data_IF_592641419526
#
_entry.id   IF_592641419526
#
_cell.length_a   1.000
_cell.length_b   1.000
_cell.length_c   1.000
_cell.angle_alpha   90.00
_cell.angle_beta   90.00
_cell.angle_gamma   90.00
#
_symmetry.space_group_name_H-M   'P 1'
#
loop_
_entity.id
_entity.type
_entity.pdbx_description
1 polymer ?
#
# COMPACT_ATOMS: atom_id res chain seq x y z
N UNK A 1 -6.17 -22.44 -7.93
CA UNK A 1 -5.57 -21.27 -7.90
C UNK A 1 -6.58 -19.89 -8.28
N UNK A 2 -6.50 -18.54 -6.96
CA UNK A 2 -7.72 -17.55 -6.84
C UNK A 2 -7.47 -16.57 -7.34
N UNK A 3 -7.53 -16.09 -8.25
CA UNK A 3 -7.88 -15.15 -8.90
C UNK A 3 -8.23 -13.89 -7.84
N UNK A 4 -8.26 -13.03 -7.12
CA UNK A 4 -8.92 -12.16 -6.09
C UNK A 4 -9.85 -11.45 -6.70
N UNK A 5 -10.84 -11.35 -6.48
CA UNK A 5 -11.99 -10.48 -7.42
C UNK A 5 -12.71 -9.35 -6.57
N UNK A 6 -12.21 -10.03 -5.21
CA UNK A 6 -12.81 -8.93 -3.68
C UNK A 6 -11.59 -8.96 -2.60
N UNK A 7 -11.78 -7.56 -2.15
CA UNK A 7 -11.19 -7.52 -0.65
C UNK A 7 -12.10 -7.19 0.25
N UNK A 8 -11.82 -7.94 1.42
CA UNK A 8 -12.32 -7.72 2.69
C UNK A 8 -11.81 -6.17 3.48
N UNK A 9 -12.53 -5.48 4.32
CA UNK A 9 -11.44 -4.49 4.92
C UNK A 9 -10.47 -5.35 5.91
N UNK A 10 -9.44 -4.80 6.24
CA UNK A 10 -8.74 -5.25 7.22
C UNK A 10 -7.66 -6.16 6.80
N UNK A 11 -7.86 -6.61 5.28
CA UNK A 11 -6.77 -7.37 4.58
C UNK A 11 -5.89 -6.38 3.83
N UNK A 12 -4.47 -6.57 4.38
CA UNK A 12 -3.38 -6.17 3.21
C UNK A 12 -3.79 -6.16 1.61
N UNK A 13 -3.89 -5.48 0.95
CA UNK A 13 -4.58 -5.37 -0.84
C UNK A 13 -3.62 -4.61 -1.78
N UNK A 14 -2.29 -4.20 -1.25
CA UNK A 14 -1.66 -3.45 -2.21
C UNK A 14 -0.15 -3.14 -2.02
N UNK A 15 0.89 -3.98 -2.88
CA UNK A 15 2.24 -3.11 -2.48
C UNK A 15 2.43 -2.66 -3.42
N UNK A 16 2.98 -1.53 -3.23
CA UNK A 16 3.75 -0.76 -4.50
C UNK A 16 5.40 0.18 -4.13
N UNK A 17 6.10 0.15 -5.02
CA UNK A 17 7.14 1.15 -4.54
C UNK A 17 7.37 2.17 -5.09
N UNK A 18 7.87 2.88 -3.89
CA UNK A 18 8.67 4.41 -4.10
C UNK A 18 9.90 4.55 -4.58
N UNK A 19 10.88 5.34 -5.34
CA UNK A 19 11.75 4.83 -6.04
C UNK A 19 12.45 6.20 -6.27
N UNK A 20 13.32 6.22 -6.47
CA UNK A 20 14.13 7.82 -7.28
C UNK A 20 14.66 6.91 -8.46
N UNK A 21 14.64 5.95 -8.55
CA UNK A 21 14.96 6.09 -9.91
C UNK A 21 14.05 4.83 -10.55
N UNK A 22 12.87 4.89 -11.18
CA UNK A 22 11.69 3.91 -11.26
C UNK A 22 12.58 3.36 -12.82
N UNK A 23 13.03 3.72 -13.75
CA UNK A 23 13.41 2.21 -15.13
C UNK A 23 14.38 1.38 -14.25
N UNK A 24 15.45 2.08 -13.61
CA UNK A 24 16.47 0.88 -12.85
C UNK A 24 15.41 0.04 -11.66
N UNK A 25 14.45 0.05 -11.08
CA UNK A 25 13.97 -0.48 -10.40
C UNK A 25 12.85 -1.40 -10.77
N UNK A 26 12.35 -0.56 -12.23
CA UNK A 26 11.30 -1.95 -13.15
C UNK A 26 12.53 -2.79 -13.97
N UNK A 27 13.64 -2.78 -14.28
CA UNK A 27 14.50 -3.72 -14.83
C UNK A 27 14.57 -4.61 -13.81
N UNK A 28 14.79 -3.80 -12.55
CA UNK A 28 15.65 -5.12 -11.49
C UNK A 28 14.67 -5.96 -11.28
N UNK A 29 13.17 -5.58 -10.71
CA UNK A 29 12.25 -6.64 -9.84
C UNK A 29 11.84 -7.26 -11.11
N UNK A 30 11.27 -6.80 -12.81
CA UNK A 30 10.59 -7.63 -13.45
C UNK A 30 11.53 -8.61 -13.97
N UNK A 31 12.96 -8.77 -14.23
CA UNK A 31 14.17 -10.09 -14.14
C UNK A 31 14.27 -10.88 -13.00
N UNK A 32 13.62 -10.78 -11.89
CA UNK A 32 13.31 -11.82 -10.56
C UNK A 32 11.99 -12.09 -10.64
N UNK A 33 11.01 -11.36 -10.71
CA UNK A 33 9.46 -12.21 -10.54
C UNK A 33 8.72 -12.49 -11.73
N UNK A 34 9.20 -12.27 -13.00
CA UNK A 34 9.03 -12.19 -14.10
C UNK A 34 7.69 -11.76 -14.52
N UNK A 35 7.60 -10.44 -13.48
CA UNK A 35 6.68 -9.69 -13.98
C UNK A 35 6.58 -8.62 -15.40
N UNK A 36 4.90 -8.11 -16.08
CA UNK A 36 5.24 -7.39 -17.09
C UNK A 36 5.06 -6.34 -16.09
N UNK A 37 5.19 -5.19 -17.48
CA UNK A 37 4.34 -3.69 -16.68
C UNK A 37 3.92 -2.89 -17.68
N UNK A 38 3.03 -1.86 -17.30
CA UNK A 38 2.07 -1.24 -18.28
C UNK A 38 2.24 0.30 -17.56
N UNK A 39 2.47 0.87 -18.11
CA UNK A 39 2.85 2.28 -17.80
C UNK A 39 1.62 3.57 -17.61
N UNK A 40 1.44 4.00 -16.56
CA UNK A 40 0.12 4.70 -16.56
C UNK A 40 0.10 5.94 -16.31
N UNK A 41 -0.17 7.43 -17.37
CA UNK A 41 0.51 8.91 -16.94
C UNK A 41 -0.50 9.25 -16.15
N UNK A 42 0.04 9.90 -14.83
CA UNK A 42 -0.90 10.35 -13.90
C UNK A 42 -0.76 11.58 -13.82
N UNK A 43 -0.33 12.60 -14.85
CA UNK A 43 -0.05 13.44 -14.93
C UNK A 43 1.14 14.67 -14.32
N UNK A 44 1.24 15.50 -14.57
CA UNK A 44 2.68 16.53 -14.02
C UNK A 44 4.14 15.76 -14.75
N UNK A 45 3.66 15.16 -15.42
CA UNK A 45 5.42 14.26 -15.47
C UNK A 45 5.47 13.14 -15.28
N UNK A 46 5.11 12.77 -14.33
CA UNK A 46 4.60 11.48 -13.64
C UNK A 46 4.18 10.71 -14.13
N UNK A 47 4.60 8.91 -13.62
CA UNK A 47 4.24 8.04 -14.32
C UNK A 47 3.97 6.76 -13.04
N UNK A 48 3.08 6.24 -12.63
CA UNK A 48 2.53 5.33 -12.71
C UNK A 48 2.71 3.78 -12.97
N UNK A 49 3.83 3.03 -12.81
CA UNK A 49 4.07 1.82 -13.49
C UNK A 49 3.33 1.12 -12.63
N UNK A 50 2.19 0.09 -13.52
CA UNK A 50 1.22 -1.66 -13.02
C UNK A 50 2.00 -2.35 -13.01
N UNK A 51 2.71 -3.53 -12.49
CA UNK A 51 3.22 -4.66 -12.10
C UNK A 51 1.86 -5.57 -12.48
N UNK A 52 2.76 -6.54 -13.33
CA UNK A 52 1.04 -7.57 -13.71
C UNK A 52 2.07 -8.67 -13.81
N UNK A 53 1.05 -10.09 -13.20
CA UNK A 53 1.85 -11.66 -13.42
C UNK A 53 0.82 -11.92 -14.57
N UNK A 54 0.71 -12.97 -15.25
CA UNK A 54 -0.02 -13.00 -15.91
C UNK A 54 -0.99 -12.41 -16.23
N UNK A 55 -0.80 -11.00 -16.24
CA UNK A 55 -1.86 -10.05 -17.63
C UNK A 55 -2.54 -9.42 -16.17
N UNK A 56 -2.20 -10.07 -14.76
CA UNK A 56 -3.21 -9.29 -13.52
C UNK A 56 -2.23 -8.37 -12.65
N UNK A 57 -2.92 -7.58 -11.94
CA UNK A 57 -2.59 -6.55 -11.38
C UNK A 57 -2.03 -7.10 -10.24
N UNK A 58 -0.60 -7.08 -9.45
CA UNK A 58 0.05 -7.68 -8.64
C UNK A 58 0.76 -6.64 -7.59
N UNK A 59 1.30 -5.31 -7.89
CA UNK A 59 1.60 -4.37 -7.23
C UNK A 59 2.24 -3.38 -8.56
N UNK A 60 2.39 -1.95 -8.43
CA UNK A 60 3.04 -0.53 -8.50
C UNK A 60 4.41 -0.33 -8.26
N UNK A 61 5.12 0.52 -9.13
CA UNK A 61 6.57 1.31 -8.81
C UNK A 61 5.96 2.63 -9.24
N UNK A 62 6.46 3.49 -8.50
CA UNK A 62 6.17 5.26 -8.82
C UNK A 62 7.49 5.92 -8.70
N UNK A 63 7.62 6.75 -9.15
CA UNK A 63 9.15 7.82 -8.87
C UNK A 63 8.09 8.46 -7.32
N UNK A 64 9.42 8.38 -6.65
CA UNK A 64 9.32 9.83 -5.20
C UNK A 64 8.66 11.15 -5.49
N UNK A 65 7.92 11.77 -5.16
CA UNK A 65 7.56 13.08 -5.12
C UNK A 65 8.75 13.97 -4.52
N UNK A 66 9.20 15.09 -4.84
CA UNK A 66 9.99 16.08 -4.50
C UNK A 66 9.96 16.32 -3.07
N UNK A 67 8.88 16.26 -2.45
CA UNK A 67 8.64 15.95 -1.22
C UNK A 67 9.43 15.12 -0.37
N UNK A 68 9.00 13.83 -1.07
CA UNK A 68 10.03 12.57 -0.22
C UNK A 68 10.98 12.87 -0.37
N UNK A 69 11.55 13.15 -1.71
CA UNK A 69 12.91 13.29 -2.09
C UNK A 69 13.58 14.59 -1.22
N UNK A 70 12.83 15.21 -1.07
CA UNK A 70 13.05 16.63 0.04
C UNK A 70 14.01 16.63 1.66
N UNK A 71 13.22 15.20 1.63
CA UNK A 71 12.85 14.54 3.21
C UNK A 71 14.27 13.56 3.36
N UNK A 72 15.03 13.46 2.74
CA UNK A 72 15.69 11.83 2.26
C UNK A 72 15.35 10.83 3.03
N UNK A 73 14.15 10.57 2.18
CA UNK A 73 13.06 9.02 2.55
C UNK A 73 13.88 8.10 1.52
N UNK A 74 14.54 6.68 2.02
CA UNK A 74 15.16 6.07 1.08
C UNK A 74 13.77 5.40 0.40
N UNK A 75 13.92 5.03 -1.10
CA UNK A 75 13.20 3.62 -1.78
C UNK A 75 12.34 2.85 -0.70
N UNK A 76 11.60 2.36 -0.86
CA UNK A 76 10.85 1.69 -0.06
C UNK A 76 9.66 1.31 -0.39
N UNK A 77 9.07 -0.35 -0.33
CA UNK A 77 8.08 -0.43 -0.42
C UNK A 77 6.49 0.01 0.14
N UNK A 78 5.67 0.44 0.36
CA UNK A 78 4.65 0.81 0.79
C UNK A 78 3.70 -0.40 0.57
N UNK A 79 2.67 -0.64 1.74
CA UNK A 79 1.47 -1.59 1.63
C UNK A 79 0.54 -0.94 2.29
N UNK A 80 -0.58 -1.36 1.48
CA UNK A 80 -2.07 -0.81 1.91
C UNK A 80 -2.75 -1.77 2.32
N UNK A 81 -3.50 -1.26 3.33
CA UNK A 81 -4.40 -1.89 3.91
C UNK A 81 -5.72 -1.80 3.27
N UNK A 82 -6.97 -2.39 3.04
CA UNK A 82 -8.49 -2.06 2.66
C UNK A 82 -8.84 -1.66 3.89
N UNK A 83 -9.88 -0.39 3.70
CA UNK A 83 -10.66 -0.25 4.65
C UNK A 83 -11.68 0.12 4.09
N UNK A 84 -12.87 0.26 5.14
CA UNK A 84 -14.24 0.70 4.50
C UNK A 84 -14.44 2.33 4.35
N UNK A 85 -13.80 3.15 5.03
CA UNK A 85 -13.63 4.62 4.90
C UNK A 85 -12.65 4.87 5.34
N UNK A 86 -11.30 5.47 4.50
CA UNK A 86 -10.18 6.28 4.61
C UNK A 86 -10.29 7.48 5.52
N UNK A 87 -11.13 7.84 5.92
CA UNK A 87 -11.19 9.28 6.10
C UNK A 87 -11.90 8.61 8.24
N UNK A 88 -12.85 8.17 7.86
CA UNK A 88 -12.73 7.38 9.36
C UNK A 88 -11.58 6.94 10.27
N UNK A 89 -11.20 5.97 8.95
CA UNK A 89 -9.76 4.94 9.50
C UNK A 89 -8.81 6.01 10.30
N UNK A 90 -8.62 6.59 9.14
CA UNK A 90 -7.57 7.88 9.73
C UNK A 90 -7.87 8.99 10.46
N UNK A 91 -8.95 9.40 10.88
CA UNK A 91 -8.84 9.86 12.00
C UNK A 91 -9.40 9.19 13.56
N UNK A 92 -9.64 7.53 13.22
CA UNK A 92 -9.18 6.97 14.35
C UNK A 92 -7.97 6.53 14.78
N UNK A 93 -7.34 6.40 13.64
CA UNK A 93 -5.53 6.41 13.97
C UNK A 93 -5.21 7.76 14.55
N UNK A 94 -5.47 8.82 14.16
CA UNK A 94 -5.19 9.96 14.78
C UNK A 94 -5.58 10.00 16.49
N UNK A 95 -6.70 9.43 16.99
CA UNK A 95 -7.17 9.55 18.31
C UNK A 95 -6.81 8.78 18.79
N UNK A 96 -5.85 7.54 18.36
CA UNK A 96 -5.09 6.72 19.14
C UNK A 96 -3.54 7.16 19.04
N UNK A 97 -3.35 8.17 18.65
CA UNK A 97 -1.82 8.71 18.74
C UNK A 97 -0.87 8.41 17.50
N UNK A 98 -1.62 7.94 16.28
CA UNK A 98 -0.59 8.09 14.75
C UNK A 98 -0.74 9.19 14.16
N UNK A 99 0.37 9.63 13.79
CA UNK A 99 0.46 10.52 13.14
C UNK A 99 -0.02 10.62 11.57
N UNK A 100 -1.26 11.64 11.09
CA UNK A 100 -1.24 10.92 9.39
C UNK A 100 -0.54 11.91 8.37
N UNK A 101 0.30 11.23 7.91
CA UNK A 101 1.34 11.38 6.82
C UNK A 101 0.48 12.18 5.85
N UNK A 102 0.62 11.79 5.08
CA UNK A 102 -0.76 12.23 3.92
C UNK A 102 -2.53 12.00 4.84
N UNK A 103 -3.19 13.18 4.77
CA UNK A 103 -5.00 13.23 4.98
C UNK A 103 -5.48 12.82 3.80
N UNK A 104 -6.78 11.83 3.98
CA UNK A 104 -7.07 11.46 3.19
C UNK A 104 -7.63 12.22 1.95
N UNK A 105 -7.48 11.44 0.73
CA UNK A 105 -7.28 12.16 -0.49
C UNK A 105 -7.59 11.33 -1.69
N UNK A 106 -8.63 11.02 -2.66
CA UNK A 106 -9.31 10.89 -3.93
C UNK A 106 -8.01 10.54 -4.37
N UNK A 107 -8.09 9.02 -4.92
CA UNK A 107 -6.91 8.81 -6.18
C UNK A 107 -7.64 8.44 -7.50
N UNK A 108 -7.82 9.67 -7.96
CA UNK A 108 -9.02 10.19 -9.53
C UNK A 108 -10.18 9.19 -8.76
N UNK A 109 -10.25 8.04 -10.34
CA UNK A 109 -11.46 7.08 -9.71
C UNK A 109 -11.09 5.56 -9.24
N UNK A 110 -9.51 5.29 -9.29
CA UNK A 110 -9.15 4.26 -8.34
C UNK A 110 -9.46 4.05 -6.60
N UNK A 111 -9.69 5.00 -6.48
CA UNK A 111 -10.37 4.88 -4.64
C UNK A 111 -9.48 5.99 -4.07
N UNK A 112 -9.86 6.07 -2.40
CA UNK A 112 -9.74 6.56 -1.83
C UNK A 112 -8.49 6.17 -0.88
N UNK A 113 -7.43 7.49 -0.73
CA UNK A 113 -6.09 6.84 0.20
C UNK A 113 -5.70 8.07 1.39
N UNK A 114 -5.42 7.29 2.17
CA UNK A 114 -4.53 8.16 3.53
C UNK A 114 -3.63 7.36 3.54
N UNK A 115 -2.39 7.74 4.45
CA UNK A 115 -1.11 7.44 4.91
C UNK A 115 -0.85 7.28 6.16
N UNK A 116 -0.58 6.68 7.51
CA UNK A 116 -0.96 6.89 9.21
C UNK A 116 0.34 6.34 9.45
N UNK A 117 1.36 7.02 10.29
CA UNK A 117 2.54 6.37 11.00
C UNK A 117 1.88 6.50 12.54
N UNK A 118 1.70 5.01 12.74
CA UNK A 118 1.94 4.21 13.98
C UNK A 118 2.69 5.33 15.03
N UNK A 119 2.23 5.34 16.49
CA UNK A 119 3.05 5.81 17.67
C UNK A 119 4.69 4.99 17.77
N UNK A 120 5.28 3.74 17.16
CA UNK A 120 6.24 3.12 17.03
C UNK A 120 7.05 3.77 15.95
N UNK A 121 6.36 4.50 14.71
CA UNK A 121 6.96 4.82 13.95
C UNK A 121 6.89 3.94 12.74
N UNK A 122 6.17 2.60 12.65
CA UNK A 122 6.21 2.10 11.64
C UNK A 122 4.62 2.57 10.27
N UNK A 123 4.85 2.92 9.09
CA UNK A 123 3.79 3.43 8.33
C UNK A 123 2.98 2.67 7.66
N UNK A 124 2.02 2.80 7.67
CA UNK A 124 0.77 1.88 6.79
C UNK A 124 0.08 2.51 5.83
N UNK A 125 -0.16 2.38 4.67
CA UNK A 125 -1.35 3.16 3.73
C UNK A 125 -2.69 2.54 4.09
N UNK A 126 -4.06 3.25 3.82
CA UNK A 126 -4.85 3.18 4.11
C UNK A 126 -5.66 2.92 2.88
N UNK A 127 -6.43 2.49 2.09
CA UNK A 127 -7.16 1.54 0.80
C UNK A 127 -8.51 1.75 0.67
N UNK A 128 -9.58 2.70 0.59
CA UNK A 128 -10.54 2.13 0.55
C UNK A 128 -10.86 2.45 -1.11
N UNK A 129 -11.09 1.09 -1.43
CA UNK A 129 -10.99 0.79 -3.17
C UNK A 129 -12.00 1.33 -3.68
N UNK A 130 -12.52 1.73 -5.17
CA UNK A 130 -13.37 1.81 -5.67
C UNK A 130 -13.05 1.38 -7.05
N UNK A 131 -12.53 1.54 -8.20
CA UNK A 131 -12.37 0.69 -9.16
C UNK A 131 -10.98 -0.48 -9.08
N UNK A 132 -10.02 0.22 -8.56
CA UNK A 132 -9.05 -0.34 -8.03
C UNK A 132 -8.63 -0.86 -6.62
N UNK A 133 -9.14 -2.40 -6.42
CA UNK A 133 -9.36 -3.04 -5.10
C UNK A 133 -7.72 -3.60 -4.87
N UNK A 134 -6.59 -3.14 -5.40
CA UNK A 134 -5.65 -3.90 -5.14
C UNK A 134 -5.05 -4.89 -5.86
N UNK A 135 -4.58 -6.07 -5.51
CA UNK A 135 -3.79 -6.93 -6.06
C UNK A 135 -4.90 -8.33 -6.50
N UNK A 136 -4.48 -8.65 -7.94
CA UNK A 136 -5.25 -9.90 -8.15
C UNK A 136 -4.60 -11.17 -8.10
N UNK A 137 -3.29 -11.14 -7.54
CA UNK A 137 -2.95 -12.68 -7.49
C UNK A 137 -2.60 -12.08 -6.28
N UNK A 138 -2.14 -13.50 -5.59
CA UNK A 138 -2.05 -13.13 -4.18
C UNK A 138 -1.32 -14.79 -3.60
N UNK A 139 -0.18 -14.59 -2.04
CA UNK A 139 0.25 -16.29 -2.49
C UNK A 139 0.30 -16.88 -3.32
N UNK A 140 1.10 -16.67 -4.07
CA UNK A 140 1.72 -17.41 -5.46
C UNK A 140 3.33 -16.75 -5.38
N UNK A 141 4.26 -17.65 -5.55
CA UNK A 141 5.45 -17.32 -6.45
C UNK A 141 5.57 -16.06 -7.25
N UNK A 142 5.84 -15.04 -7.01
CA UNK A 142 6.23 -13.67 -7.64
C UNK A 142 4.57 -13.00 -7.18
N UNK A 143 3.95 -13.12 -6.17
CA UNK A 143 3.00 -12.62 -5.93
C UNK A 143 3.18 -12.25 -3.88
N UNK A 144 2.31 -11.08 -3.73
CA UNK A 144 2.28 -10.62 -1.99
C UNK A 144 2.24 -11.93 -1.37
N UNK A 145 2.64 -12.20 -0.33
CA UNK A 145 2.07 -13.49 0.33
C UNK A 145 1.52 -13.23 2.08
N UNK A 146 2.93 -12.15 2.28
CA UNK A 146 2.84 -11.75 3.81
C UNK A 146 3.45 -10.63 3.96
N UNK A 147 3.05 -9.58 4.87
CA UNK A 147 3.11 -8.86 5.17
C UNK A 147 3.74 -8.50 6.95
N UNK A 148 4.91 -7.97 6.88
CA UNK A 148 4.73 -8.28 8.99
C UNK A 148 5.01 -7.12 9.25
N UNK A 149 4.73 -6.38 10.21
CA UNK A 149 5.38 -5.50 11.29
C UNK A 149 6.46 -5.98 12.07
N UNK A 150 7.68 -5.52 12.00
CA UNK A 150 8.97 -5.63 12.69
C UNK A 150 9.08 -4.14 13.67
N UNK A 151 8.68 -4.41 14.95
CA UNK A 151 8.54 -3.48 15.82
C UNK A 151 9.17 -3.93 17.50
N UNK A 152 9.97 -2.47 17.50
CA UNK A 152 10.92 -2.84 19.17
C UNK A 152 10.34 -2.91 19.92
N UNK A 153 8.41 -2.51 20.03
CA UNK A 153 7.48 -1.94 21.10
C UNK A 153 6.44 -2.21 20.61
N UNK A 154 5.81 -4.68 20.74
CA UNK A 154 4.64 -4.39 20.50
C UNK A 154 3.63 -4.16 21.43
N UNK A 155 2.43 -3.10 21.36
CA UNK A 155 1.72 -2.81 22.06
C UNK A 155 1.22 -4.57 22.73
N UNK A 156 0.84 -4.11 23.94
CA UNK A 156 0.37 -5.21 24.60
C UNK A 156 -0.99 -5.99 23.86
N UNK A 157 -1.32 -7.10 23.49
CA UNK A 157 -2.59 -7.74 22.45
C UNK A 157 -3.40 -7.44 23.13
N UNK A 158 -4.33 -6.74 22.55
CA UNK A 158 -5.88 -6.53 23.13
C UNK A 158 -5.88 -7.45 23.78
N UNK A 159 -6.47 -7.53 24.63
CA UNK A 159 -7.27 -8.54 25.77
C UNK A 159 -8.91 -8.29 25.42
N UNK A 160 -9.38 -9.67 24.51
CA UNK A 160 -10.77 -9.79 24.26
C UNK A 160 -11.28 -9.94 25.76
N UNK A 161 -11.50 -8.88 26.10
CA UNK A 161 -12.50 -8.55 27.15
C UNK A 161 -13.93 -9.34 26.74
N UNK A 162 -14.42 -10.50 26.52
CA UNK A 162 -15.51 -10.86 25.97
C UNK A 162 -16.72 -10.43 26.95
N UNK A 163 -17.78 -10.21 26.51
CA UNK A 163 -19.12 -9.49 27.31
C UNK A 163 -19.42 -10.81 28.07
N UNK A 164 -19.29 -10.31 28.79
CA UNK A 164 -20.22 -10.92 30.09
C UNK A 164 -21.73 -9.49 30.61
N UNK A 165 -22.91 -9.31 30.13
CA UNK A 165 -23.92 -9.55 30.72
C UNK A 165 -25.35 -9.73 29.10
#
# INVERSE_FOLDING_TARGET
>A
MAEVTRREPGQFCWPELATTDQPAAKAFYTSIFGWTTEDMPIGLGATYTMLKLRGLEVGAIYEQGKEEAGRDVPPHWNVYVSVVSADETAARARQLGAKVAAEPFDVTDAGRMAVVQDPSGASVCLWQGRRHMGARIVDEPGAMCWCELATTDPAPAPTSAASRS
#
